data_IF_804842445392
#
_entry.id   IF_804842445392
#
_cell.length_a   1.000
_cell.length_b   1.000
_cell.length_c   1.000
_cell.angle_alpha   90.00
_cell.angle_beta   90.00
_cell.angle_gamma   90.00
#
_symmetry.space_group_name_H-M   'P 1'
#
loop_
_entity.id
_entity.type
_entity.pdbx_description
1 polymer ?
#
# COMPACT_ATOMS: atom_id res chain seq x y z
N UNK A 1 -9.25 1.82 33.15
CA UNK A 1 -9.03 0.54 32.45
C UNK A 1 -10.49 1.16 31.59
N UNK A 2 -10.26 1.66 30.80
CA UNK A 2 -11.19 2.19 29.52
C UNK A 2 -11.99 0.83 28.68
N UNK A 3 -12.98 0.50 28.80
CA UNK A 3 -14.13 -0.50 28.63
C UNK A 3 -13.48 -0.52 26.92
N UNK A 4 -13.57 -1.37 26.14
CA UNK A 4 -13.30 -1.30 24.67
C UNK A 4 -15.48 -0.71 24.13
N UNK A 5 -15.17 0.05 24.17
CA UNK A 5 -16.44 0.99 23.07
C UNK A 5 -16.60 0.28 21.90
N UNK A 6 -18.26 -0.07 22.13
CA UNK A 6 -18.69 -1.24 21.43
C UNK A 6 -18.67 -0.76 19.52
N UNK A 7 -18.21 -1.53 18.64
CA UNK A 7 -17.86 -1.21 17.45
C UNK A 7 -19.30 -0.36 16.84
N UNK A 8 -18.85 0.41 15.79
CA UNK A 8 -19.84 1.54 15.45
C UNK A 8 -20.81 1.07 14.32
N UNK A 9 -21.73 1.56 13.84
CA UNK A 9 -22.50 0.86 12.63
C UNK A 9 -21.45 0.90 11.30
N UNK A 10 -20.93 2.21 11.44
CA UNK A 10 -20.07 2.15 10.29
C UNK A 10 -18.67 1.17 10.03
N UNK A 11 -18.59 0.68 11.10
CA UNK A 11 -17.21 -0.37 11.31
C UNK A 11 -18.18 -1.93 11.08
N UNK A 12 -19.27 -1.75 11.69
CA UNK A 12 -19.96 -3.10 11.22
C UNK A 12 -20.13 -3.28 9.81
N UNK A 13 -20.53 -1.77 8.83
CA UNK A 13 -21.15 -1.98 7.52
C UNK A 13 -18.95 -2.31 6.84
N UNK A 14 -18.45 -1.52 7.66
CA UNK A 14 -17.47 -1.70 6.54
C UNK A 14 -16.21 -3.15 6.81
N UNK A 15 -16.70 -3.55 7.97
CA UNK A 15 -16.08 -4.97 8.37
C UNK A 15 -16.91 -5.74 7.08
N UNK A 16 -18.41 -5.78 7.03
CA UNK A 16 -19.12 -6.75 6.08
C UNK A 16 -19.10 -6.64 4.95
N UNK A 17 -18.51 -5.71 4.53
CA UNK A 17 -18.25 -4.99 2.82
C UNK A 17 -16.56 -6.03 2.94
N UNK A 18 -15.74 -5.78 3.68
CA UNK A 18 -14.55 -6.09 3.80
C UNK A 18 -14.64 -7.43 3.48
N UNK A 19 -15.59 -8.21 4.31
CA UNK A 19 -15.65 -9.51 4.27
C UNK A 19 -16.00 -10.46 3.15
N UNK A 20 -17.46 -9.82 2.25
CA UNK A 20 -18.04 -9.96 0.97
C UNK A 20 -17.10 -9.41 -0.27
N UNK A 21 -16.37 -8.52 0.31
CA UNK A 21 -14.94 -8.69 -1.03
C UNK A 21 -13.88 -9.67 -1.30
N UNK A 22 -13.45 -10.01 0.36
CA UNK A 22 -12.27 -11.19 0.07
C UNK A 22 -12.41 -12.51 0.10
N UNK A 23 -14.05 -12.42 0.09
CA UNK A 23 -14.98 -13.73 -0.18
C UNK A 23 -15.38 -14.00 -1.88
N UNK A 24 -15.32 -12.75 -2.36
CA UNK A 24 -15.47 -13.06 -3.93
C UNK A 24 -13.98 -12.77 -5.01
N UNK A 25 -13.36 -12.35 -3.89
CA UNK A 25 -11.65 -11.61 -4.97
C UNK A 25 -10.69 -11.92 -4.56
N UNK A 26 -10.70 -12.83 -3.08
CA UNK A 26 -9.69 -13.05 -2.29
C UNK A 26 -8.93 -12.18 -1.05
N UNK A 27 -8.94 -10.71 -1.50
CA UNK A 27 -8.71 -9.52 -0.69
C UNK A 27 -10.27 -8.70 -0.96
N UNK A 28 -9.80 -7.27 -0.14
CA UNK A 28 -10.44 -6.21 -0.95
C UNK A 28 -9.24 -5.16 -1.04
N UNK A 29 -9.71 -4.11 -1.82
CA UNK A 29 -9.13 -2.95 -1.73
C UNK A 29 -9.56 -1.87 -1.54
N UNK A 30 -9.21 -0.92 -0.24
CA UNK A 30 -10.34 0.04 0.62
C UNK A 30 -9.44 0.83 -0.17
N UNK A 31 -10.06 1.88 -0.47
CA UNK A 31 -9.79 3.67 -1.28
C UNK A 31 -10.14 4.63 0.02
N UNK A 32 -8.90 5.14 0.25
CA UNK A 32 -9.02 6.53 1.13
C UNK A 32 -8.91 7.71 0.22
N UNK A 33 -10.27 8.74 -0.02
CA UNK A 33 -9.78 10.02 -0.88
C UNK A 33 -8.69 11.12 0.01
N UNK A 34 -8.39 11.72 -1.19
CA UNK A 34 -7.28 12.74 -0.41
C UNK A 34 -8.17 13.52 0.16
N UNK A 35 -7.18 14.42 1.71
CA UNK A 35 -8.13 15.41 2.04
C UNK A 35 -6.67 16.56 2.33
N UNK A 36 -6.78 17.11 2.86
CA UNK A 36 -6.19 18.70 3.44
C UNK A 36 -5.04 18.20 4.20
N UNK A 37 -4.76 16.47 4.63
CA UNK A 37 -3.71 15.92 5.38
C UNK A 37 -2.62 15.63 4.32
N UNK A 38 -3.27 15.10 3.26
CA UNK A 38 -2.45 14.33 2.28
C UNK A 38 -3.31 13.59 0.95
N UNK A 39 -2.33 13.13 0.13
CA UNK A 39 -2.75 12.09 -1.05
C UNK A 39 -3.94 10.92 -0.31
N UNK A 40 -4.67 11.06 -1.57
CA UNK A 40 -5.48 9.58 -1.19
C UNK A 40 -5.05 8.50 -1.70
N UNK A 41 -4.62 7.53 -1.05
CA UNK A 41 -4.56 6.18 -1.23
C UNK A 41 -5.37 4.99 -1.39
N UNK A 42 -4.73 4.36 -1.54
CA UNK A 42 -5.54 2.37 -1.36
C UNK A 42 -4.97 1.61 -0.82
N UNK A 43 -5.08 0.24 0.11
CA UNK A 43 -4.25 -0.51 0.24
C UNK A 43 -5.53 -1.76 0.53
N UNK A 44 -4.56 -2.74 -0.05
CA UNK A 44 -5.52 -4.10 0.35
C UNK A 44 -5.75 -4.54 1.84
N UNK A 45 -6.37 -5.23 2.31
CA UNK A 45 -7.43 -6.02 3.07
C UNK A 45 -7.41 -6.98 3.04
N UNK A 46 -6.60 -8.53 3.51
CA UNK A 46 -7.14 -10.15 3.66
C UNK A 46 -5.86 -10.62 2.51
N UNK A 47 -5.39 -9.88 2.30
CA UNK A 47 -4.49 -10.83 1.53
C UNK A 47 -3.26 -11.59 2.16
N UNK A 48 -3.17 -11.11 3.54
CA UNK A 48 -2.16 -11.81 4.21
C UNK A 48 -2.81 -13.26 4.72
N UNK A 49 -4.11 -12.66 5.09
CA UNK A 49 -4.66 -13.92 6.11
C UNK A 49 -5.18 -15.26 4.86
N UNK A 50 -5.34 -14.33 3.69
CA UNK A 50 -5.91 -16.03 3.18
C UNK A 50 -4.52 -16.33 2.43
N UNK A 51 -3.46 -15.86 1.86
CA UNK A 51 -2.52 -16.24 1.26
C UNK A 51 -0.90 -15.62 1.67
N UNK A 52 -1.16 -15.39 2.78
CA UNK A 52 0.60 -15.04 3.33
C UNK A 52 1.11 -14.06 2.62
N UNK A 53 0.75 -13.29 1.59
CA UNK A 53 0.63 -12.03 0.65
C UNK A 53 1.29 -10.58 1.55
N UNK A 54 1.91 -10.29 1.88
CA UNK A 54 2.10 -8.59 2.38
C UNK A 54 1.05 -7.57 1.73
N UNK A 55 0.33 -6.71 2.61
CA UNK A 55 -0.68 -6.24 2.21
C UNK A 55 -0.14 -4.89 1.79
N UNK A 56 -0.78 -4.49 0.58
CA UNK A 56 0.04 -3.42 -0.08
C UNK A 56 -0.74 -1.99 -0.07
N UNK A 57 -0.11 -1.11 0.17
CA UNK A 57 -0.75 0.35 0.00
C UNK A 57 0.11 1.03 -1.26
N UNK A 58 -0.45 2.20 -1.76
CA UNK A 58 -0.17 3.04 -2.87
C UNK A 58 -0.71 4.60 -2.68
N UNK A 59 0.17 5.17 -2.68
CA UNK A 59 -0.22 6.97 -2.45
C UNK A 59 -0.48 7.70 -3.49
N UNK A 60 -1.37 8.43 -3.38
CA UNK A 60 -0.81 9.50 -4.48
C UNK A 60 -1.40 9.32 -6.01
N UNK A 61 -2.41 7.77 -6.24
CA UNK A 61 -2.73 7.30 -8.00
C UNK A 61 -4.29 6.97 -7.78
N UNK A 62 -4.86 7.52 -8.59
CA UNK A 62 -6.65 7.79 -9.33
C UNK A 62 -6.94 5.84 -8.56
N UNK A 63 -8.08 6.46 -8.10
CA UNK A 63 -8.50 4.88 -7.31
C UNK A 63 -8.26 3.52 -8.20
N UNK A 64 -9.00 3.50 -9.50
CA UNK A 64 -9.14 3.08 -10.18
C UNK A 64 -7.72 2.35 -10.69
N UNK A 65 -6.45 3.34 -11.29
CA UNK A 65 -5.66 2.49 -11.52
C UNK A 65 -4.59 2.09 -9.73
N UNK A 66 -4.87 2.61 -8.68
CA UNK A 66 -4.58 1.53 -7.58
C UNK A 66 -5.33 0.47 -7.34
N UNK A 67 -6.70 0.05 -7.58
CA UNK A 67 -7.02 -0.91 -7.69
C UNK A 67 -6.60 -2.00 -8.29
N UNK A 68 -6.45 -1.68 -9.90
CA UNK A 68 -5.91 -2.71 -10.83
C UNK A 68 -4.02 -2.82 -10.22
N UNK A 69 -3.18 -2.16 -10.09
CA UNK A 69 -2.42 -2.30 -9.11
C UNK A 69 -1.90 -3.26 -8.57
N UNK A 70 -2.58 -2.71 -7.31
CA UNK A 70 -2.86 -3.74 -5.71
C UNK A 70 -3.35 -5.27 -6.43
N UNK A 71 -4.40 -5.04 -6.83
CA UNK A 71 -5.01 -6.54 -7.35
C UNK A 71 -4.09 -7.42 -7.77
N UNK A 72 -2.94 -6.95 -8.80
CA UNK A 72 -2.26 -7.52 -9.66
C UNK A 72 -0.99 -8.06 -9.10
N UNK A 73 -0.78 -7.01 -7.93
CA UNK A 73 0.28 -7.38 -6.99
C UNK A 73 0.24 -8.02 -6.03
N UNK A 74 -1.13 -8.39 -5.74
CA UNK A 74 -1.75 -9.64 -4.66
C UNK A 74 -1.80 -10.91 -5.64
N UNK A 75 -2.38 -10.83 -6.76
CA UNK A 75 -2.24 -12.05 -8.19
C UNK A 75 -0.99 -12.76 -8.38
N UNK A 76 -0.05 -11.82 -8.46
CA UNK A 76 1.03 -12.00 -8.80
C UNK A 76 1.57 -13.35 -7.54
N UNK A 77 1.90 -12.18 -6.51
CA UNK A 77 2.62 -12.89 -5.35
C UNK A 77 1.77 -14.43 -4.60
N UNK A 78 0.49 -14.35 -4.82
CA UNK A 78 -0.01 -15.72 -4.59
C UNK A 78 0.24 -16.53 -5.54
N UNK A 79 0.93 -16.57 -6.82
CA UNK A 79 1.13 -17.05 -7.73
C UNK A 79 2.51 -17.66 -7.40
N UNK A 80 3.64 -16.89 -6.37
CA UNK A 80 4.67 -17.56 -6.23
C UNK A 80 5.73 -16.30 -6.48
N UNK A 81 5.02 -15.76 -7.27
CA UNK A 81 6.00 -13.81 -7.11
C UNK A 81 6.39 -13.72 -6.35
N UNK A 82 8.25 -13.24 -6.40
CA UNK A 82 8.78 -12.18 -4.91
C UNK A 82 9.02 -11.41 -5.15
N UNK A 83 8.36 -9.93 -4.58
CA UNK A 83 8.73 -9.00 -5.26
C UNK A 83 9.59 -8.40 -3.49
N UNK A 84 11.30 -7.99 -4.40
CA UNK A 84 12.06 -7.64 -3.57
C UNK A 84 11.90 -6.52 -2.97
N UNK A 85 12.00 -5.54 -2.03
CA UNK A 85 11.95 -4.44 -2.36
C UNK A 85 13.00 -3.58 -2.53
N UNK A 86 12.89 -2.66 -3.14
CA UNK A 86 14.07 -1.72 -3.69
C UNK A 86 14.17 -1.85 -5.28
N UNK A 87 13.75 -3.37 -5.76
CA UNK A 87 13.42 -3.98 -6.66
C UNK A 87 13.09 -2.73 -7.86
N UNK A 88 13.17 -2.61 -9.29
CA UNK A 88 12.33 -2.04 -10.12
C UNK A 88 11.49 -3.41 -11.38
N UNK A 89 10.34 -3.20 -11.12
CA UNK A 89 9.66 -3.58 -11.98
C UNK A 89 8.50 -3.39 -13.57
N UNK A 90 8.68 -3.80 -14.30
CA UNK A 90 8.22 -2.98 -15.92
C UNK A 90 7.10 -3.31 -16.24
N UNK A 91 6.77 -4.74 -15.77
CA UNK A 91 5.22 -5.32 -16.38
C UNK A 91 3.91 -5.35 -15.77
N UNK A 92 3.80 -3.88 -14.70
CA UNK A 92 2.66 -4.10 -13.62
C UNK A 92 2.01 -3.03 -14.81
N UNK A 93 2.37 -2.18 -15.51
CA UNK A 93 2.16 -1.12 -16.64
C UNK A 93 3.22 -0.46 -17.86
N UNK A 94 2.71 -1.04 -18.78
CA UNK A 94 3.67 -0.31 -20.13
C UNK A 94 4.50 0.91 -19.80
N UNK A 95 6.05 0.24 -19.58
CA UNK A 95 7.00 1.52 -19.50
C UNK A 95 7.01 1.90 -18.37
N UNK A 96 6.10 2.01 -17.36
CA UNK A 96 6.65 2.41 -16.28
C UNK A 96 7.11 1.71 -14.83
N UNK A 97 8.46 2.11 -14.46
CA UNK A 97 8.61 0.95 -13.21
C UNK A 97 8.12 1.13 -12.59
N UNK A 98 7.45 0.11 -11.78
CA UNK A 98 7.29 0.20 -10.06
C UNK A 98 8.22 -0.42 -8.84
N UNK A 99 8.62 0.37 -7.79
CA UNK A 99 8.92 -0.62 -6.92
C UNK A 99 7.98 -0.47 -5.87
N UNK A 100 9.11 -1.09 -4.81
CA UNK A 100 8.21 -1.71 -2.80
C UNK A 100 8.95 -1.09 -2.38
N UNK A 101 8.25 -0.78 -1.32
CA UNK A 101 9.51 -1.00 0.18
C UNK A 101 8.74 -1.37 1.49
N UNK A 102 9.37 -1.94 2.71
CA UNK A 102 8.61 -2.45 3.58
C UNK A 102 7.95 -1.04 3.91
N UNK A 103 6.82 -1.28 4.68
CA UNK A 103 6.06 -0.32 5.58
C UNK A 103 6.12 -0.28 7.17
N UNK A 104 6.89 0.78 7.25
CA UNK A 104 7.09 0.97 8.93
C UNK A 104 6.07 0.92 9.73
N UNK A 105 6.18 0.10 11.18
CA UNK A 105 4.80 -0.41 11.95
C UNK A 105 4.39 0.86 12.42
N UNK A 106 4.94 2.20 12.87
CA UNK A 106 4.67 3.48 13.20
C UNK A 106 3.24 3.56 12.31
N UNK A 107 3.31 3.44 11.02
CA UNK A 107 2.41 3.55 10.24
C UNK A 107 1.17 3.07 9.51
N UNK A 108 1.19 1.77 10.40
CA UNK A 108 -0.06 1.21 10.40
C UNK A 108 -1.56 1.44 10.87
N UNK A 109 -1.52 1.80 11.86
CA UNK A 109 -2.60 2.82 12.60
C UNK A 109 -3.42 4.03 11.13
N UNK A 110 -2.27 4.61 10.96
CA UNK A 110 -2.54 5.50 9.89
C UNK A 110 -3.57 5.03 8.63
N UNK A 111 -2.63 4.13 8.06
CA UNK A 111 -2.76 3.88 6.45
C UNK A 111 -3.78 2.79 6.15
N UNK A 112 -3.33 1.74 7.34
CA UNK A 112 -4.33 0.51 7.40
C UNK A 112 -5.33 0.59 8.57
N UNK A 113 -5.93 1.27 8.94
CA UNK A 113 -6.53 1.44 10.27
C UNK A 113 -7.66 0.77 10.49
N UNK A 114 -8.58 0.61 9.00
CA UNK A 114 -9.49 -0.46 8.37
C UNK A 114 -9.11 -2.00 8.81
N UNK A 115 -8.00 -2.09 8.35
CA UNK A 115 -7.45 -3.64 8.09
C UNK A 115 -7.64 -4.00 9.96
N UNK A 116 -7.15 -3.78 10.83
CA UNK A 116 -7.49 -3.98 12.17
C UNK A 116 -8.80 -4.94 12.04
N UNK A 117 -9.94 -3.96 11.89
CA UNK A 117 -11.20 -5.13 11.93
C UNK A 117 -11.30 -6.07 11.43
N UNK A 118 -9.83 -6.92 10.83
CA UNK A 118 -10.25 -8.45 10.06
C UNK A 118 -8.77 -8.63 10.79
N UNK A 119 -8.04 -8.15 11.37
CA UNK A 119 -6.84 -8.64 11.99
C UNK A 119 -6.65 -8.91 13.50
N UNK A 120 -7.16 -8.20 14.06
CA UNK A 120 -7.41 -8.43 15.51
C UNK A 120 -5.94 -7.03 16.16
N UNK A 121 -4.95 -7.90 15.92
CA UNK A 121 -3.75 -7.39 16.66
C UNK A 121 -2.29 -6.86 15.57
N UNK A 122 -3.24 -6.85 14.31
CA UNK A 122 -2.33 -6.06 13.53
C UNK A 122 -0.53 -6.55 13.37
N UNK A 123 -0.95 -8.24 13.01
CA UNK A 123 0.28 -8.96 12.81
C UNK A 123 -0.11 -9.91 11.51
N UNK A 124 0.32 -8.35 10.13
CA UNK A 124 0.37 -8.82 9.35
C UNK A 124 1.63 -7.76 8.48
N UNK A 125 2.62 -8.59 7.34
CA UNK A 125 3.10 -7.50 6.57
C UNK A 125 2.83 -6.69 6.07
N UNK A 126 3.18 -5.34 5.58
CA UNK A 126 2.64 -4.55 4.40
C UNK A 126 4.01 -4.29 3.91
N UNK A 127 4.04 -3.44 2.35
CA UNK A 127 4.68 -2.91 1.17
C UNK A 127 4.14 -1.93 0.98
N UNK A 128 4.82 -0.69 0.47
CA UNK A 128 4.20 0.41 -0.34
C UNK A 128 4.66 0.12 -1.81
N UNK A 129 3.87 0.19 -2.44
CA UNK A 129 3.71 0.25 -3.93
C UNK A 129 4.17 1.36 -4.44
N UNK A 130 5.30 2.12 -4.83
CA UNK A 130 5.73 3.46 -5.11
C UNK A 130 5.90 3.52 -7.08
N UNK A 131 5.38 4.72 -7.33
CA UNK A 131 5.45 4.69 -8.59
C UNK A 131 6.29 5.94 -8.97
N UNK A 132 6.73 6.49 -9.74
CA UNK A 132 7.65 7.63 -10.24
C UNK A 132 6.10 8.52 -11.00
N UNK A 133 6.81 9.90 -11.50
CA UNK A 133 6.47 10.87 -12.58
C UNK A 133 5.71 10.16 -13.51
N UNK A 134 5.37 10.65 -14.59
CA UNK A 134 5.86 10.26 -15.82
C UNK A 134 6.76 9.99 -16.58
N UNK A 135 7.46 10.83 -16.09
CA UNK A 135 9.45 11.49 -16.76
C UNK A 135 10.18 10.61 -16.06
N UNK A 136 9.64 9.61 -14.80
CA UNK A 136 10.01 8.73 -14.71
C UNK A 136 11.27 8.77 -13.18
N UNK A 137 11.01 10.60 -12.43
CA UNK A 137 11.15 10.27 -11.31
C UNK A 137 10.74 9.89 -10.08
N UNK A 138 11.56 9.51 -9.01
CA UNK A 138 10.97 8.96 -7.95
C UNK A 138 10.76 10.26 -6.63
N UNK A 139 10.23 10.18 -5.72
CA UNK A 139 9.59 11.04 -5.38
C UNK A 139 10.65 11.53 -4.26
N UNK A 140 12.09 10.91 -4.08
CA UNK A 140 13.09 11.06 -3.42
C UNK A 140 14.70 11.72 -4.49
N UNK A 141 13.93 11.85 -5.56
CA UNK A 141 14.87 12.35 -6.94
C UNK A 141 15.04 13.58 -6.20
N UNK A 142 16.05 14.12 -6.28
CA UNK A 142 16.73 15.26 -6.57
C UNK A 142 16.16 16.33 -7.15
N UNK A 143 15.60 16.19 -8.42
CA UNK A 143 14.72 16.80 -9.91
C UNK A 143 13.23 16.12 -9.98
N UNK A 144 13.03 15.35 -8.85
CA UNK A 144 11.85 14.87 -8.99
C UNK A 144 10.46 16.49 -8.73
N UNK A 145 9.52 16.76 -9.26
CA UNK A 145 8.52 18.11 -9.27
C UNK A 145 8.53 18.23 -7.59
N UNK A 146 8.30 19.76 -7.69
CA UNK A 146 8.32 20.35 -5.99
C UNK A 146 6.72 19.88 -5.80
N UNK A 147 7.04 19.50 -4.37
CA UNK A 147 5.69 18.52 -3.32
C UNK A 147 5.47 17.26 -3.73
N UNK A 148 6.42 16.47 -4.43
CA UNK A 148 6.03 15.61 -5.24
C UNK A 148 6.19 14.64 -3.98
N UNK A 149 7.55 14.41 -3.52
CA UNK A 149 7.64 13.43 -2.12
C UNK A 149 6.78 13.84 -1.10
N UNK A 150 6.00 14.90 -1.14
CA UNK A 150 4.88 15.04 0.52
C UNK A 150 3.90 14.65 -0.12
N UNK A 151 3.23 14.41 -1.77
CA UNK A 151 2.55 13.91 -2.27
C UNK A 151 2.75 12.13 -1.79
N UNK A 152 3.36 11.46 -2.57
CA UNK A 152 3.93 10.20 -2.05
C UNK A 152 4.72 10.21 -1.00
N UNK A 153 4.39 10.08 0.04
CA UNK A 153 5.41 9.72 1.34
C UNK A 153 5.92 8.53 0.93
N UNK A 154 6.96 8.39 2.05
CA UNK A 154 7.69 6.92 1.78
C UNK A 154 7.32 6.58 3.30
N UNK A 155 6.71 5.26 3.33
CA UNK A 155 6.18 5.07 4.65
C UNK A 155 7.35 4.00 5.07
N UNK A 156 8.49 4.29 5.10
CA UNK A 156 9.75 3.82 5.72
C UNK A 156 9.85 4.94 6.86
N UNK A 157 10.82 3.80 7.99
CA UNK A 157 11.04 4.58 9.31
C UNK A 157 11.85 5.94 9.01
N UNK A 158 12.75 5.92 8.05
CA UNK A 158 13.89 7.11 8.09
C UNK A 158 12.50 8.09 6.92
N UNK A 159 11.59 8.05 6.35
CA UNK A 159 11.24 8.46 5.12
C UNK A 159 11.68 8.68 3.76
N UNK A 160 12.51 8.16 3.84
CA UNK A 160 13.71 7.41 2.58
C UNK A 160 13.76 5.99 2.22
N UNK A 161 13.99 5.92 0.78
CA UNK A 161 14.66 4.16 0.49
C UNK A 161 14.99 3.75 1.26
N UNK A 162 14.79 2.38 1.99
CA UNK A 162 15.88 2.05 3.25
C UNK A 162 16.27 0.84 2.47
N UNK A 163 15.50 0.15 1.35
CA UNK A 163 16.18 -0.95 0.33
C UNK A 163 16.88 -0.97 -1.21
N UNK A 164 17.32 0.65 -1.14
CA UNK A 164 18.11 1.23 -2.11
C UNK A 164 19.28 1.67 -1.63
N UNK A 165 20.13 1.15 -2.16
CA UNK A 165 21.60 2.08 -2.63
C UNK A 165 21.55 2.71 -3.98
N UNK A 166 21.87 3.56 -3.62
CA UNK A 166 22.60 4.47 -4.88
C UNK A 166 23.77 3.92 -5.95
N UNK A 167 23.07 3.41 -7.34
CA UNK A 167 24.31 2.96 -8.17
C UNK A 167 24.26 1.43 -7.97
N UNK A 168 23.61 1.14 -7.00
CA UNK A 168 24.10 -0.65 -7.17
C UNK A 168 22.66 -1.34 -7.30
N UNK A 169 21.37 -0.55 -7.23
CA UNK A 169 20.09 -1.68 -7.11
C UNK A 169 19.56 -0.01 -7.43
N UNK A 170 18.12 -0.95 -7.98
CA UNK A 170 16.20 0.42 -7.69
C UNK A 170 17.46 1.73 -8.46
N UNK A 171 16.49 2.72 -8.34
CA UNK A 171 16.15 3.96 -8.75
C UNK A 171 16.81 5.44 -8.33
#
# INVERSE_FOLDING_TARGET
MSNPSAPSVQDINLRNWLLTQAEQHGHAVVTVPEDDEGAGYSFSVGAWRRFGVAEAVVLGLPPEHAQVLIRAYVDRARRGERFVPGRLYYDFFDGVPVTFERVFKGFYPEFFGSAFLLYGKGDFAAVQIILPTADGKFPWHHDAPMGFGDWQLLLTATGRPESWEPGVNGP
#
